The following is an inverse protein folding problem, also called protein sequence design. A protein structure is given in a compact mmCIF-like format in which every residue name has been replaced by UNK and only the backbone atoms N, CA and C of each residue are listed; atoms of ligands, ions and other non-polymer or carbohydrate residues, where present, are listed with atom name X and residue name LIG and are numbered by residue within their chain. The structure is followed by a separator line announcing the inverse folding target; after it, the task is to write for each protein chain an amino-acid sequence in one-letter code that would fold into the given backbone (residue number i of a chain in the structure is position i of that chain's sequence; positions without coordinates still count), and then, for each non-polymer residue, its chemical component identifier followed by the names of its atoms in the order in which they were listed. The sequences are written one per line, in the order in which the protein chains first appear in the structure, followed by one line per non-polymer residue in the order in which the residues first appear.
data_IF_452072662179
#
_entry.id   IF_452072662179
#
_cell.length_a   1.000
_cell.length_b   1.000
_cell.length_c   1.000
_cell.angle_alpha   90.00
_cell.angle_beta   90.00
_cell.angle_gamma   90.00
#
_symmetry.space_group_name_H-M   'P 1'
#
loop_
_entity.id
_entity.type
_entity.pdbx_description
1 polymer ?
#
# COMPACT_ATOMS: atom_id res chain seq x y z
N UNK A 1 32.26 -21.78 -6.12
CA UNK A 1 31.22 -20.43 -5.69
C UNK A 1 30.25 -21.05 -4.67
N UNK A 2 30.21 -20.29 -3.58
CA UNK A 2 29.05 -20.55 -2.50
C UNK A 2 27.86 -19.97 -3.16
N UNK A 3 26.88 -20.61 -3.71
CA UNK A 3 25.59 -20.33 -4.21
C UNK A 3 25.27 -19.69 -2.82
N UNK A 4 24.41 -18.28 -3.13
CA UNK A 4 23.95 -17.52 -1.90
C UNK A 4 22.53 -17.91 -1.83
N UNK A 5 22.05 -18.57 -1.25
CA UNK A 5 20.81 -19.05 -0.65
C UNK A 5 19.77 -18.42 -0.68
N UNK A 6 19.03 -17.49 -1.52
CA UNK A 6 18.24 -16.57 -1.33
C UNK A 6 16.94 -17.14 -0.50
N UNK A 7 16.91 -16.59 0.74
CA UNK A 7 15.62 -17.01 1.43
C UNK A 7 14.25 -17.02 0.52
N UNK A 8 13.94 -17.31 0.15
CA UNK A 8 12.36 -17.58 -0.32
C UNK A 8 11.18 -16.72 0.11
N UNK A 9 10.54 -15.74 -0.20
CA UNK A 9 9.80 -14.71 0.07
C UNK A 9 8.13 -15.77 -0.19
N UNK A 10 7.75 -15.87 1.35
CA UNK A 10 6.29 -16.75 1.18
C UNK A 10 5.42 -16.09 0.50
N UNK A 11 4.39 -16.12 -0.44
CA UNK A 11 3.99 -15.25 -0.91
C UNK A 11 2.36 -14.93 -0.03
N UNK A 12 1.99 -16.07 0.41
CA UNK A 12 1.36 -15.54 1.77
C UNK A 12 1.23 -14.53 2.38
N UNK A 13 2.43 -14.23 3.19
CA UNK A 13 2.94 -13.56 3.82
C UNK A 13 2.95 -12.00 3.18
N UNK A 14 3.37 -11.93 1.60
CA UNK A 14 3.32 -10.20 0.87
C UNK A 14 1.66 -9.91 0.24
N UNK A 15 0.93 -11.48 0.39
CA UNK A 15 -0.43 -10.54 0.24
C UNK A 15 -0.86 -10.05 1.41
N UNK A 16 -0.36 -11.23 2.72
CA UNK A 16 -1.01 -10.22 3.70
C UNK A 16 -1.03 -8.78 4.60
N UNK A 17 0.46 -8.56 3.89
CA UNK A 17 1.01 -7.63 3.79
C UNK A 17 0.57 -6.54 2.78
N UNK A 18 -0.04 -6.92 2.04
CA UNK A 18 -0.75 -5.76 0.85
C UNK A 18 -1.80 -5.48 0.63
N UNK A 19 -2.28 -5.63 2.50
CA UNK A 19 -3.16 -5.27 2.71
C UNK A 19 -3.44 -3.83 3.07
N UNK A 20 -2.40 -3.22 2.94
CA UNK A 20 -1.48 -2.06 3.29
C UNK A 20 -0.51 -1.51 1.93
N UNK A 21 -1.35 -0.93 0.45
CA UNK A 21 -0.71 -0.95 -0.05
C UNK A 21 0.97 -0.67 -0.77
N UNK A 22 1.73 -1.34 -1.31
CA UNK A 22 3.40 -0.75 -1.39
C UNK A 22 4.29 -2.24 -0.48
N UNK A 23 3.11 -2.32 1.20
CA UNK A 23 4.23 -3.08 2.07
C UNK A 23 4.74 -4.57 1.62
N UNK A 24 3.79 -5.26 0.70
CA UNK A 24 4.08 -6.77 0.39
C UNK A 24 5.36 -6.82 -1.02
N UNK A 25 5.05 -5.04 -1.73
CA UNK A 25 6.15 -5.30 -2.46
C UNK A 25 7.80 -5.07 -2.17
N UNK A 26 7.70 -4.46 -0.58
CA UNK A 26 8.80 -4.05 0.29
C UNK A 26 9.38 -5.11 0.81
N UNK A 27 8.74 -6.21 0.80
CA UNK A 27 8.98 -8.05 1.35
C UNK A 27 9.27 -8.48 0.15
N UNK A 28 8.69 -8.27 -0.63
CA UNK A 28 9.64 -9.12 -1.93
C UNK A 28 10.62 -8.50 -2.57
N UNK A 29 11.25 -7.22 -1.54
CA UNK A 29 12.29 -6.78 -2.14
C UNK A 29 12.04 -5.72 -3.60
N UNK A 30 11.04 -5.40 -4.04
CA UNK A 30 10.55 -4.26 -4.69
C UNK A 30 10.77 -3.19 -4.30
N UNK A 31 11.60 -2.46 -3.82
CA UNK A 31 11.26 -1.33 -3.06
C UNK A 31 10.70 -0.18 -3.72
N UNK A 32 11.39 -0.17 -5.37
CA UNK A 32 10.82 1.04 -6.31
C UNK A 32 9.00 1.32 -6.23
N UNK A 33 8.75 0.13 -6.73
CA UNK A 33 7.30 -0.08 -6.44
C UNK A 33 6.92 0.13 -5.16
N UNK A 34 7.44 -0.45 -3.70
CA UNK A 34 6.69 -0.52 -2.69
C UNK A 34 6.42 0.99 -2.14
N UNK A 35 7.63 2.00 -2.25
CA UNK A 35 7.33 3.11 -1.90
C UNK A 35 6.72 4.60 -2.96
N UNK A 36 6.33 3.84 -4.62
CA UNK A 36 5.40 4.47 -4.93
C UNK A 36 4.04 4.10 -4.90
N UNK A 37 3.84 2.78 -4.03
CA UNK A 37 2.61 2.34 -4.04
C UNK A 37 2.30 3.05 -2.85
N UNK A 38 3.34 2.87 -1.37
CA UNK A 38 3.45 3.88 0.11
C UNK A 38 3.22 4.83 -0.25
N UNK A 39 3.55 5.49 -0.78
CA UNK A 39 3.59 7.38 -1.04
C UNK A 39 2.39 7.81 -1.83
N UNK A 40 1.99 6.86 -2.73
CA UNK A 40 0.02 7.12 -3.65
C UNK A 40 -0.29 7.09 -2.56
N UNK A 41 -0.49 6.01 -1.55
CA UNK A 41 -1.52 5.38 -0.54
C UNK A 41 -1.44 6.61 1.20
N UNK A 42 -0.41 7.27 1.08
CA UNK A 42 -0.28 8.21 1.94
C UNK A 42 -1.02 9.80 1.45
N UNK A 43 -0.42 10.27 0.58
CA UNK A 43 -0.62 10.98 -0.48
C UNK A 43 -2.86 10.82 -0.17
N UNK A 44 -2.83 9.63 -0.93
CA UNK A 44 -4.92 9.36 -1.04
C UNK A 44 -5.56 9.49 0.70
N UNK A 45 -4.60 9.14 1.25
CA UNK A 45 -5.96 8.61 2.81
C UNK A 45 -5.58 10.60 3.29
N UNK A 46 -4.26 11.25 2.83
CA UNK A 46 -4.12 12.68 3.26
C UNK A 46 -5.30 13.82 2.87
N UNK A 47 -5.12 13.21 1.59
CA UNK A 47 -6.44 14.09 0.84
C UNK A 47 -7.67 13.66 1.33
N UNK A 48 -8.19 12.32 1.15
CA UNK A 48 -9.08 11.79 1.96
C UNK A 48 -9.67 12.66 2.94
N UNK A 49 -9.09 12.53 3.70
CA UNK A 49 -9.08 13.11 5.42
C UNK A 49 -9.65 14.12 5.29
N UNK A 50 -8.55 15.14 4.75
CA UNK A 50 -8.77 16.58 4.25
C UNK A 50 -9.71 16.80 3.82
N UNK A 51 -10.21 16.27 2.83
CA UNK A 51 -10.87 17.26 2.03
C UNK A 51 -11.92 16.29 1.21
N UNK A 52 -12.10 15.00 0.84
CA UNK A 52 -13.08 14.16 0.50
C UNK A 52 -14.31 13.45 1.58
N UNK A 53 -13.84 13.77 2.62
CA UNK A 53 -14.51 12.84 3.72
C UNK A 53 -15.45 13.68 4.60
N UNK A 54 -15.52 15.10 4.67
CA UNK A 54 -16.17 15.82 4.68
C UNK A 54 -17.33 16.07 3.90
N UNK A 55 -17.40 15.81 2.58
CA UNK A 55 -17.73 15.82 1.30
C UNK A 55 -18.62 14.34 1.32
N UNK A 56 -18.99 13.26 1.91
CA UNK A 56 -19.75 12.21 2.37
C UNK A 56 -20.83 13.09 2.84
N UNK A 57 -20.72 13.64 3.39
CA UNK A 57 -22.05 14.83 4.03
C UNK A 57 -23.31 15.13 3.50
N UNK A 58 -22.30 15.59 2.45
CA UNK A 58 -23.25 16.34 1.24
C UNK A 58 -23.69 15.65 0.70
N UNK A 59 -23.03 14.28 0.61
CA UNK A 59 -23.20 12.96 -0.76
C UNK A 59 -25.03 12.64 -0.09
N UNK A 60 -25.28 12.32 1.44
CA UNK A 60 -25.91 12.27 2.13
C UNK A 60 -27.38 13.15 2.08
N UNK A 61 -26.87 14.21 1.61
CA UNK A 61 -27.80 15.25 2.08
C UNK A 61 -28.31 16.20 0.75
N UNK A 62 -27.68 15.40 -0.25
CA UNK A 62 -28.34 15.75 -1.97
C UNK A 62 -29.18 14.85 -1.99
N UNK A 63 -29.80 13.18 -1.09
CA UNK A 63 -30.49 12.66 -1.55
C UNK A 63 -31.65 12.73 -1.16
#
# INVERSE_FOLDING_TARGET
MKGVIMEKQQPSKAALLSIIPGLGQIYNKQKAKGFIFLGVTIVFVLYFLALAAPELSNLITLG
#
